data_IF_827701034090
#
_entry.id   IF_827701034090
#
_cell.length_a   1.000
_cell.length_b   1.000
_cell.length_c   1.000
_cell.angle_alpha   90.00
_cell.angle_beta   90.00
_cell.angle_gamma   90.00
#
_symmetry.space_group_name_H-M   'P 1'
#
loop_
_entity.id
_entity.type
_entity.pdbx_description
1 polymer ?
#
# COMPACT_ATOMS: atom_id res chain seq x y z
N UNK A 1 1.23 -12.73 1.25
CA UNK A 1 1.33 -13.46 1.12
C UNK A 1 2.11 -14.15 0.16
N UNK A 2 2.63 -14.55 -0.23
CA UNK A 2 3.03 -14.88 -1.41
C UNK A 2 3.56 -16.03 -1.11
N UNK A 3 4.24 -16.22 -0.61
CA UNK A 3 4.73 -17.30 -0.45
C UNK A 3 4.49 -18.63 -0.81
N UNK A 4 5.01 -19.55 -0.91
CA UNK A 4 4.80 -20.03 -1.02
C UNK A 4 5.01 -21.11 -1.28
N UNK A 5 4.88 -22.28 -1.64
CA UNK A 5 5.38 -22.34 -2.02
C UNK A 5 6.15 -23.07 -2.33
N UNK A 6 6.78 -23.53 -2.41
CA UNK A 6 7.62 -23.85 -2.43
C UNK A 6 7.80 -25.02 -2.18
N UNK A 7 7.99 -25.84 -2.03
CA UNK A 7 8.28 -26.18 -1.47
C UNK A 7 8.35 -27.44 -1.39
N UNK A 8 8.81 -27.39 -2.01
CA UNK A 8 8.20 -28.49 -2.03
C UNK A 8 8.98 -29.29 -2.38
N UNK A 9 9.23 -29.28 -2.58
CA UNK A 9 9.86 -29.70 -3.30
C UNK A 9 10.53 -30.49 -3.00
N UNK A 10 10.85 -30.71 -2.95
CA UNK A 10 11.76 -30.57 -1.72
C UNK A 10 12.51 -32.10 -2.53
N UNK A 11 12.60 -32.22 -2.25
CA UNK A 11 13.51 -33.13 -2.58
C UNK A 11 14.05 -33.29 -3.26
N UNK A 12 14.64 -32.55 -3.22
CA UNK A 12 15.33 -32.51 -4.06
C UNK A 12 16.36 -31.99 -4.08
N UNK A 13 16.55 -31.63 -3.88
CA UNK A 13 17.25 -31.44 -4.11
C UNK A 13 18.27 -29.95 -4.41
N UNK A 14 17.99 -30.03 -4.81
CA UNK A 14 18.99 -29.32 -5.00
C UNK A 14 18.43 -28.52 -5.06
N UNK A 15 18.72 -28.12 -4.85
CA UNK A 15 18.93 -27.13 -5.31
C UNK A 15 18.48 -26.30 -5.79
N UNK A 16 18.69 -25.90 -6.34
CA UNK A 16 18.29 -25.12 -6.47
C UNK A 16 17.56 -24.38 -6.27
N UNK A 17 17.38 -23.78 -6.26
CA UNK A 17 17.48 -22.64 -6.48
C UNK A 17 16.21 -21.67 -5.93
N UNK A 18 16.37 -21.55 -6.30
CA UNK A 18 15.41 -20.35 -5.29
C UNK A 18 15.46 -19.21 -5.76
N UNK A 19 15.94 -19.19 -7.19
CA UNK A 19 16.05 -18.25 -7.59
C UNK A 19 14.53 -17.25 -7.58
N UNK A 20 13.56 -18.17 -7.97
CA UNK A 20 12.07 -18.23 -8.36
C UNK A 20 11.21 -17.53 -6.86
N UNK A 21 11.93 -18.31 -6.19
CA UNK A 21 11.03 -17.64 -4.44
C UNK A 21 10.74 -16.21 -4.75
N UNK A 22 9.54 -15.88 -4.15
CA UNK A 22 9.60 -14.12 -3.47
C UNK A 22 10.43 -13.98 -3.02
N UNK A 23 11.05 -12.82 -2.49
CA UNK A 23 11.63 -12.21 -1.88
C UNK A 23 11.18 -11.07 -1.00
N UNK A 24 11.49 -11.07 0.01
CA UNK A 24 11.04 -9.84 0.86
C UNK A 24 12.71 -9.53 1.33
N UNK A 25 12.85 -8.85 1.36
CA UNK A 25 14.60 -7.92 1.53
C UNK A 25 14.34 -6.56 2.06
N UNK A 26 15.13 -6.80 3.18
CA UNK A 26 14.99 -5.36 3.97
C UNK A 26 16.02 -4.09 2.99
N UNK A 27 15.14 -3.10 2.97
CA UNK A 27 15.87 -1.91 2.28
C UNK A 27 15.81 -0.91 3.25
N UNK A 28 16.78 -0.09 2.63
CA UNK A 28 16.85 1.43 3.56
C UNK A 28 15.89 2.11 3.20
N UNK A 29 15.11 3.42 3.47
CA UNK A 29 14.49 4.24 2.32
C UNK A 29 15.88 5.01 1.42
N UNK A 30 16.92 4.97 1.49
CA UNK A 30 17.80 5.52 0.52
C UNK A 30 17.51 4.84 -0.36
N UNK A 31 17.69 3.45 -0.36
CA UNK A 31 17.67 2.50 -1.27
C UNK A 31 16.23 2.33 -2.07
N UNK A 32 15.13 3.29 -1.88
CA UNK A 32 13.70 2.91 -2.34
C UNK A 32 14.24 4.39 -3.52
N UNK A 33 13.20 4.17 -4.52
CA UNK A 33 12.83 4.94 -5.53
C UNK A 33 12.56 6.87 -5.17
N UNK A 34 13.52 7.52 -5.39
CA UNK A 34 13.28 8.67 -5.57
C UNK A 34 12.00 9.56 -4.86
N UNK A 35 10.91 8.93 -5.81
CA UNK A 35 9.48 9.32 -5.78
C UNK A 35 9.12 8.89 -4.35
N UNK A 36 9.75 7.67 -3.95
CA UNK A 36 8.85 7.08 -2.63
C UNK A 36 9.52 7.72 -1.22
N UNK A 37 10.62 8.50 -1.60
CA UNK A 37 11.46 8.84 -0.63
C UNK A 37 10.60 10.45 -0.82
N UNK A 38 10.45 11.30 -1.41
CA UNK A 38 9.67 12.30 -1.18
C UNK A 38 8.50 11.91 -0.73
N UNK A 39 7.53 11.21 -1.21
CA UNK A 39 6.25 10.86 -0.35
C UNK A 39 6.58 10.60 1.11
N UNK A 40 7.25 10.05 1.72
CA UNK A 40 7.72 9.54 3.16
C UNK A 40 7.41 11.13 3.39
N UNK A 41 8.66 11.31 3.08
CA UNK A 41 8.90 13.23 3.63
C UNK A 41 7.78 14.27 3.79
N UNK A 42 6.71 14.28 2.48
CA UNK A 42 5.93 14.87 2.69
C UNK A 42 4.74 14.81 3.22
N UNK A 43 4.37 13.50 3.71
CA UNK A 43 3.07 12.88 4.54
C UNK A 43 4.02 12.15 5.26
N UNK A 44 4.62 11.92 5.72
CA UNK A 44 4.94 11.20 7.32
C UNK A 44 6.26 11.96 7.70
N UNK A 45 6.22 13.17 8.05
CA UNK A 45 7.27 14.13 8.81
C UNK A 45 7.42 13.55 9.87
N UNK A 46 8.76 13.47 10.43
CA UNK A 46 9.08 13.03 11.83
C UNK A 46 8.54 11.49 12.32
N UNK A 47 8.23 10.82 11.25
CA UNK A 47 7.34 8.97 11.25
C UNK A 47 8.33 8.14 11.42
N UNK A 48 8.54 7.94 12.68
CA UNK A 48 9.29 6.79 13.00
C UNK A 48 9.12 5.41 12.33
N UNK A 49 10.76 4.81 11.52
CA UNK A 49 9.79 3.51 10.75
C UNK A 49 10.71 2.78 11.56
N UNK A 50 9.59 1.76 11.02
CA UNK A 50 9.54 0.53 11.75
C UNK A 50 10.76 -0.57 11.33
N UNK A 51 10.22 -0.26 9.79
CA UNK A 51 10.78 -2.04 8.92
C UNK A 51 10.45 -1.16 7.62
N UNK A 52 11.40 -0.84 6.30
CA UNK A 52 11.05 -1.00 4.85
C UNK A 52 11.63 -2.36 4.51
N UNK A 53 10.75 -2.77 3.61
CA UNK A 53 11.36 -3.87 2.81
C UNK A 53 11.13 -3.78 1.31
N UNK A 54 11.48 -4.59 0.62
CA UNK A 54 11.33 -4.76 -1.09
C UNK A 54 10.49 -6.27 -1.58
N UNK A 55 9.76 -6.43 -1.80
CA UNK A 55 9.25 -7.68 -2.25
C UNK A 55 8.98 -8.21 -4.08
N UNK A 56 9.75 -9.18 -4.36
CA UNK A 56 9.76 -9.36 -5.69
C UNK A 56 9.43 -10.46 -5.98
N UNK A 57 8.50 -10.40 -7.34
CA UNK A 57 7.81 -11.87 -7.93
C UNK A 57 7.84 -11.79 -8.67
N UNK A 58 7.63 -12.35 -10.22
CA UNK A 58 7.79 -12.64 -11.37
C UNK A 58 7.09 -11.03 -11.92
N UNK A 59 5.84 -10.32 -10.93
CA UNK A 59 5.19 -10.04 -12.17
C UNK A 59 5.33 -8.32 -11.21
N UNK A 60 5.55 -8.12 -10.33
CA UNK A 60 6.03 -6.67 -9.58
C UNK A 60 6.59 -6.65 -8.82
N UNK A 61 7.15 -5.69 -8.48
CA UNK A 61 8.16 -4.97 -7.01
C UNK A 61 7.23 -3.83 -6.19
N UNK A 62 7.48 -4.51 -5.36
CA UNK A 62 6.31 -3.50 -3.87
C UNK A 62 7.73 -3.16 -3.32
N UNK A 63 7.82 -1.48 -2.49
CA UNK A 63 8.21 -1.46 -1.68
C UNK A 63 7.37 -1.30 -0.53
N UNK A 64 7.74 -1.82 0.82
CA UNK A 64 6.84 -1.83 2.01
C UNK A 64 7.49 -1.19 2.77
N UNK A 65 7.08 0.29 3.88
CA UNK A 65 7.41 0.82 4.60
C UNK A 65 6.46 0.91 6.15
N UNK A 66 6.38 0.17 7.03
CA UNK A 66 5.96 0.50 8.22
C UNK A 66 6.04 1.21 9.22
N UNK A 67 5.48 2.05 9.72
CA UNK A 67 6.10 3.22 10.39
C UNK A 67 5.72 2.38 12.06
N UNK A 68 6.40 3.03 13.14
CA UNK A 68 6.17 2.32 14.73
C UNK A 68 4.75 2.46 14.92
N UNK A 69 4.04 4.00 14.23
CA UNK A 69 2.39 3.92 14.77
C UNK A 69 1.47 2.94 14.16
N UNK A 70 1.96 1.77 13.34
CA UNK A 70 1.28 1.07 13.27
C UNK A 70 0.45 1.60 11.33
N UNK A 71 0.90 2.51 10.71
CA UNK A 71 0.49 3.10 9.54
C UNK A 71 1.64 2.43 8.38
N UNK A 72 1.46 2.13 7.31
CA UNK A 72 2.28 1.25 6.37
C UNK A 72 1.85 1.87 4.96
N UNK A 73 2.79 2.23 4.22
CA UNK A 73 2.76 2.66 2.83
C UNK A 73 3.57 1.53 1.94
N UNK A 74 2.73 1.15 0.69
CA UNK A 74 3.26 0.31 -0.28
C UNK A 74 3.55 1.08 -1.32
N UNK A 75 4.74 1.10 -2.00
CA UNK A 75 4.87 2.06 -3.50
C UNK A 75 5.17 0.73 -4.75
N UNK A 76 4.91 1.02 -5.88
CA UNK A 76 5.74 0.64 -6.85
C UNK A 76 6.82 0.45 -7.28
N UNK A 77 7.85 -0.30 -8.05
CA UNK A 77 8.60 0.21 -8.55
C UNK A 77 9.30 1.28 -8.84
N UNK A 78 8.15 2.27 -9.57
CA UNK A 78 8.69 3.31 -10.00
C UNK A 78 8.76 4.59 -8.86
N UNK A 79 8.08 3.80 -7.59
CA UNK A 79 8.34 4.89 -6.40
C UNK A 79 6.75 5.51 -6.24
N UNK A 80 5.69 5.35 -7.42
CA UNK A 80 4.15 5.99 -6.91
C UNK A 80 3.66 4.85 -5.78
N UNK A 81 3.22 5.71 -5.03
CA UNK A 81 2.22 4.52 -3.99
C UNK A 81 1.62 4.28 -4.37
N UNK A 82 1.11 2.70 -3.72
CA UNK A 82 -0.23 1.88 -4.39
C UNK A 82 -1.34 1.25 -2.95
N UNK A 83 -0.92 1.79 -1.81
CA UNK A 83 -1.37 1.73 -0.67
C UNK A 83 -0.53 2.42 0.44
N UNK A 84 -1.83 3.00 1.00
CA UNK A 84 -1.99 3.86 2.51
C UNK A 84 -2.41 3.45 3.18
N UNK A 85 -2.60 3.09 4.62
CA UNK A 85 -2.89 2.04 5.23
C UNK A 85 -2.77 3.06 6.69
N UNK A 86 -3.26 3.55 7.16
CA UNK A 86 -3.18 4.07 8.65
C UNK A 86 -4.47 4.13 9.19
N UNK A 87 -4.39 2.36 9.79
CA UNK A 87 -5.95 1.99 10.21
C UNK A 87 -6.02 2.72 11.58
N UNK A 88 -5.09 2.84 12.61
CA UNK A 88 -5.06 3.54 13.87
C UNK A 88 -5.30 5.04 13.81
N UNK A 89 -5.41 5.79 12.52
CA UNK A 89 -5.37 7.03 12.36
C UNK A 89 -6.24 7.23 11.37
N UNK A 90 -6.63 8.54 10.68
CA UNK A 90 -6.80 9.25 9.37
C UNK A 90 -5.49 9.31 8.43
N UNK A 91 -5.91 9.15 7.17
CA UNK A 91 -4.76 9.31 6.48
C UNK A 91 -4.20 10.92 5.91
N UNK A 92 -2.92 11.59 6.03
CA UNK A 92 -2.73 12.49 5.87
C UNK A 92 -3.40 13.57 4.65
N UNK A 93 -3.81 14.77 5.05
CA UNK A 93 -4.45 15.11 4.26
C UNK A 93 -3.85 15.39 2.69
N UNK A 94 -4.42 15.53 1.69
CA UNK A 94 -3.91 15.59 0.37
C UNK A 94 -3.50 14.28 0.20
N UNK A 95 -3.32 12.85 0.32
CA UNK A 95 -3.49 11.75 -0.45
C UNK A 95 -4.55 11.44 -1.35
N UNK A 96 -5.69 11.73 -0.08
CA UNK A 96 -6.93 11.35 -1.50
C UNK A 96 -7.62 12.35 -1.91
N UNK A 97 -8.03 12.06 -3.04
CA UNK A 97 -8.52 13.68 -4.07
C UNK A 97 -9.40 14.01 -3.60
N UNK A 98 -9.65 15.43 -3.91
CA UNK A 98 -11.25 15.98 -3.40
C UNK A 98 -12.32 15.75 -3.85
N UNK A 99 -12.76 15.26 -5.30
CA UNK A 99 -14.08 14.40 -5.27
C UNK A 99 -13.94 13.55 -4.43
N UNK A 100 -13.23 12.60 -4.31
CA UNK A 100 -13.32 11.34 -3.45
C UNK A 100 -13.75 11.79 -2.08
N UNK A 101 -13.13 12.88 -1.57
CA UNK A 101 -13.11 13.23 0.05
C UNK A 101 -14.81 13.27 0.07
N UNK A 102 -15.11 14.17 -1.17
CA UNK A 102 -16.35 14.38 -1.00
C UNK A 102 -17.85 14.03 -1.48
N UNK A 103 -17.48 12.84 -1.72
CA UNK A 103 -18.39 11.98 -2.08
C UNK A 103 -18.32 11.07 -0.57
N UNK A 104 -17.40 11.16 -0.22
CA UNK A 104 -17.17 10.30 1.42
C UNK A 104 -18.29 11.06 2.26
N UNK A 105 -18.06 12.55 2.26
CA UNK A 105 -18.22 13.38 3.15
C UNK A 105 -20.30 13.08 2.54
N UNK A 106 -20.63 13.50 1.62
CA UNK A 106 -21.85 13.54 1.38
C UNK A 106 -22.60 11.68 1.61
N UNK A 107 -21.59 10.81 2.27
CA UNK A 107 -22.48 9.94 2.19
C UNK A 107 -22.30 9.39 3.86
N UNK A 108 -21.16 9.46 4.12
CA UNK A 108 -21.01 9.17 5.89
C UNK A 108 -20.22 10.17 5.79
N UNK A 109 -21.10 11.78 6.57
CA UNK A 109 -20.54 12.97 7.48
C UNK A 109 -19.95 12.31 8.52
N UNK A 110 -18.98 13.51 8.50
CA UNK A 110 -18.15 12.67 9.74
C UNK A 110 -17.07 11.45 9.44
N UNK A 111 -17.41 10.86 8.65
CA UNK A 111 -16.21 9.69 8.77
C UNK A 111 -14.81 10.20 8.45
N UNK A 112 -13.86 9.58 8.97
CA UNK A 112 -12.32 9.83 8.27
C UNK A 112 -12.10 8.29 7.19
N UNK A 113 -11.25 8.88 6.58
CA UNK A 113 -10.48 7.59 5.46
C UNK A 113 -9.02 7.04 6.39
N UNK A 114 -9.24 5.64 6.01
CA UNK A 114 -8.35 4.87 7.04
C UNK A 114 -7.58 4.16 6.09
N UNK A 115 -7.60 3.98 5.03
CA UNK A 115 -6.94 3.25 4.17
C UNK A 115 -7.49 3.66 2.79
N UNK A 116 -5.98 3.81 1.70
CA UNK A 116 -6.67 3.57 0.45
C UNK A 116 -5.87 3.23 -1.04
N UNK A 117 -6.11 2.62 -1.70
CA UNK A 117 -5.71 1.55 -2.98
C UNK A 117 -5.81 1.44 -4.06
N UNK A 118 -4.59 2.06 -4.56
CA UNK A 118 -5.05 2.14 -6.69
C UNK A 118 -4.90 1.26 -7.05
N UNK A 119 -4.97 1.03 -8.42
CA UNK A 119 -4.33 0.07 -8.70
C UNK A 119 -4.50 0.88 -10.98
N UNK A 120 -4.91 0.48 -11.70
CA UNK A 120 -4.77 0.79 -13.32
C UNK A 120 -6.36 1.18 -13.10
N UNK A 121 -7.32 0.68 -12.27
CA UNK A 121 -8.63 1.01 -12.71
C UNK A 121 -9.14 1.31 -11.66
N UNK A 122 -8.88 1.36 -10.57
CA UNK A 122 -10.17 1.67 -9.76
C UNK A 122 -9.22 2.40 -8.21
N UNK A 123 -9.80 2.97 -7.90
CA UNK A 123 -9.03 3.61 -6.55
C UNK A 123 -10.60 3.22 -5.23
N UNK A 124 -10.07 2.53 -4.29
CA UNK A 124 -10.62 1.95 -3.04
C UNK A 124 -10.38 2.82 -1.91
N UNK A 125 -11.03 2.77 -0.97
CA UNK A 125 -11.16 3.50 0.31
C UNK A 125 -11.82 2.79 1.22
N UNK A 126 -11.08 2.61 2.12
CA UNK A 126 -11.69 2.31 3.39
C UNK A 126 -11.88 3.16 5.26
N UNK A 127 -13.53 3.16 5.47
CA UNK A 127 -13.13 4.13 5.73
C UNK A 127 -13.04 3.89 7.39
N UNK A 128 -13.56 4.74 8.71
CA UNK A 128 -13.00 4.36 10.16
C UNK A 128 -14.75 4.07 10.72
N UNK A 129 -15.72 3.81 9.84
CA UNK A 129 -16.80 3.04 10.17
C UNK A 129 -16.88 1.99 9.66
N UNK A 130 -15.83 1.39 8.30
CA UNK A 130 -16.05 -0.27 8.01
C UNK A 130 -16.16 -0.03 6.95
N UNK A 131 -16.79 0.88 6.11
CA UNK A 131 -17.58 1.13 4.49
C UNK A 131 -16.22 1.21 3.86
N UNK A 132 -16.02 0.45 2.66
CA UNK A 132 -15.57 0.69 1.70
C UNK A 132 -16.34 0.87 0.11
N UNK A 133 -15.36 1.74 0.05
CA UNK A 133 -16.11 2.96 -1.69
C UNK A 133 -14.86 2.74 -2.56
N UNK A 134 -15.81 1.89 -3.56
CA UNK A 134 -15.09 1.84 -4.70
C UNK A 134 -15.46 2.84 -5.87
N UNK A 135 -14.26 3.82 -6.39
CA UNK A 135 -14.00 4.51 -7.70
C UNK A 135 -13.42 4.08 -8.71
N UNK A 136 -13.86 4.34 -9.97
CA UNK A 136 -13.18 4.48 -11.38
C UNK A 136 -12.36 5.50 -11.31
N UNK A 137 -11.58 5.70 -11.99
CA UNK A 137 -10.08 6.68 -12.29
C UNK A 137 -10.28 8.28 -12.59
N UNK A 138 -11.98 8.10 -13.33
CA UNK A 138 -12.34 9.08 -13.23
C UNK A 138 -12.94 9.95 -11.91
N UNK A 139 -12.72 9.00 -10.64
CA UNK A 139 -13.37 9.35 -9.36
C UNK A 139 -15.00 9.41 -9.41
N UNK A 140 -15.40 8.12 -10.28
CA UNK A 140 -16.54 8.12 -10.34
C UNK A 140 -17.28 7.20 -8.72
N UNK A 141 -18.11 7.23 -8.24
CA UNK A 141 -18.46 6.31 -7.31
C UNK A 141 -19.18 4.89 -8.37
N UNK A 142 -18.19 3.41 -7.98
CA UNK A 142 -18.63 2.09 -8.57
C UNK A 142 -18.93 1.02 -7.20
N UNK A 143 -19.20 1.52 -6.34
CA UNK A 143 -18.96 0.30 -5.90
C UNK A 143 -19.29 0.70 -4.07
N UNK A 144 -19.97 0.07 -3.07
CA UNK A 144 -19.94 0.11 -1.43
C UNK A 144 -20.31 -1.07 -0.88
N UNK A 145 -19.05 -1.62 -0.41
CA UNK A 145 -19.07 -2.72 0.28
C UNK A 145 -19.15 -2.48 1.87
N UNK A 146 -19.36 -3.36 2.96
CA UNK A 146 -19.25 -3.18 4.68
C UNK A 146 -18.12 -4.27 4.67
#
# INVERSE_FOLDING_TARGET
TRKMMAFLIGITLLTISPAYADHDRAVTTEQMPRQAQEFIARYFPGEKIAYAKKESDFFEVIYEVMFTNGSKVEFRRNGAWKEVDCRYSSLPAGIVSMPIETKVQELYPGAAVIKIERDKQEVEVKLNNGMELTFDRSHNLIGIDD
#
